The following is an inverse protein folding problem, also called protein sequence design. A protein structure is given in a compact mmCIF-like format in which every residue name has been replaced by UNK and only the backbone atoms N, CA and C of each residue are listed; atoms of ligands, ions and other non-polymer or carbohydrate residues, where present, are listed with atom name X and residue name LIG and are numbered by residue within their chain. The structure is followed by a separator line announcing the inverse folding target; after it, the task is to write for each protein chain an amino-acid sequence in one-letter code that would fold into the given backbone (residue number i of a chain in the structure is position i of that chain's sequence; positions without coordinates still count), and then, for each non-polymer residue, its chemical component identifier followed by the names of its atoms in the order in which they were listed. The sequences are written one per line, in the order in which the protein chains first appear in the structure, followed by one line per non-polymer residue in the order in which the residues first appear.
data_IF_522924576252
#
_entry.id   IF_522924576252
#
_cell.length_a   1.000
_cell.length_b   1.000
_cell.length_c   1.000
_cell.angle_alpha   90.00
_cell.angle_beta   90.00
_cell.angle_gamma   90.00
#
_symmetry.space_group_name_H-M   'P 1'
#
loop_
_entity.id
_entity.type
_entity.pdbx_description
1 polymer ?
#
# COMPACT_ATOMS: atom_id res chain seq x y z
N UNK A 1 6.76 -19.12 -9.60
CA UNK A 1 6.17 -18.19 -9.97
C UNK A 1 6.31 -16.94 -10.25
N UNK A 2 6.05 -15.99 -11.18
CA UNK A 2 6.55 -14.66 -11.46
C UNK A 2 5.07 -14.13 -10.88
N UNK A 3 5.37 -13.02 -9.43
CA UNK A 3 4.64 -12.22 -9.04
C UNK A 3 3.99 -11.55 -9.99
N UNK A 4 2.79 -10.59 -9.84
CA UNK A 4 2.52 -9.71 -10.74
C UNK A 4 1.49 -8.94 -9.76
N UNK A 5 1.55 -7.60 -10.14
CA UNK A 5 0.05 -6.87 -9.46
C UNK A 5 -1.19 -7.30 -10.11
N UNK A 6 -1.59 -7.87 -11.19
CA UNK A 6 -2.64 -8.07 -11.80
C UNK A 6 -3.43 -9.36 -10.54
N UNK A 7 -2.54 -10.32 -9.55
CA UNK A 7 -2.96 -10.95 -8.95
C UNK A 7 -3.77 -10.97 -8.07
N UNK A 8 -3.08 -9.66 -7.42
CA UNK A 8 -3.73 -9.21 -6.15
C UNK A 8 -4.85 -7.55 -6.89
N UNK A 9 -5.80 -7.53 -8.28
CA UNK A 9 -6.68 -6.86 -8.54
C UNK A 9 -7.55 -6.84 -7.22
N UNK A 10 -8.21 -7.82 -6.67
CA UNK A 10 -9.35 -7.49 -6.26
C UNK A 10 -9.18 -6.95 -4.57
N UNK A 11 -7.85 -7.41 -4.24
CA UNK A 11 -7.30 -6.44 -3.12
C UNK A 11 -7.46 -5.11 -3.31
N UNK A 12 -7.23 -4.33 -4.31
CA UNK A 12 -6.77 -3.06 -4.96
C UNK A 12 -8.36 -2.53 -5.48
N UNK A 13 -8.98 -3.46 -6.39
CA UNK A 13 -10.28 -2.77 -6.32
C UNK A 13 -10.97 -2.75 -4.47
N UNK A 14 -11.36 -3.48 -3.78
CA UNK A 14 -11.49 -3.55 -2.69
C UNK A 14 -11.60 -2.41 -1.81
N UNK A 15 -10.32 -2.12 -1.78
CA UNK A 15 -9.45 -0.80 -1.01
C UNK A 15 -9.96 0.50 -1.69
N UNK A 16 -9.97 0.80 -3.26
CA UNK A 16 -10.85 1.66 -3.99
C UNK A 16 -12.46 2.06 -3.39
N UNK A 17 -12.59 0.83 -3.78
CA UNK A 17 -13.98 1.05 -3.28
C UNK A 17 -14.51 1.44 -1.58
N UNK A 18 -13.46 0.99 -0.88
CA UNK A 18 -13.63 1.46 0.64
C UNK A 18 -13.26 2.84 0.89
N UNK A 19 -12.44 3.76 0.17
CA UNK A 19 -12.42 4.78 0.22
C UNK A 19 -13.82 5.93 -0.37
N UNK A 20 -14.27 5.24 -1.20
CA UNK A 20 -15.69 6.01 -1.67
C UNK A 20 -16.99 5.77 -0.25
N UNK A 21 -16.70 4.58 0.42
CA UNK A 21 -18.05 4.35 1.39
C UNK A 21 -17.87 4.78 3.05
N UNK A 22 -16.23 4.82 3.38
CA UNK A 22 -15.58 5.90 4.51
C UNK A 22 -14.81 7.27 4.24
N UNK A 23 -15.31 7.94 5.23
CA UNK A 23 -14.93 8.99 5.45
C UNK A 23 -12.87 8.99 5.72
N UNK A 24 -12.39 8.53 4.53
CA UNK A 24 -10.93 8.47 4.92
C UNK A 24 -9.97 9.77 4.03
N UNK A 25 -9.87 10.78 4.83
CA UNK A 25 -9.33 12.33 4.50
C UNK A 25 -7.96 11.82 4.08
N UNK A 26 -7.90 11.50 2.87
CA UNK A 26 -6.95 11.65 1.93
C UNK A 26 -6.56 12.73 1.33
N UNK A 27 -5.51 13.29 1.39
CA UNK A 27 -5.55 14.36 0.13
C UNK A 27 -5.26 14.15 -1.52
N UNK A 28 -6.30 13.09 -1.94
CA UNK A 28 -6.16 12.63 -2.49
C UNK A 28 -7.45 12.12 -3.76
N UNK A 29 -7.93 12.56 -4.46
CA UNK A 29 -8.82 11.48 -5.81
C UNK A 29 -9.12 10.59 -5.63
N UNK A 30 -10.20 9.37 -5.89
CA UNK A 30 -10.30 8.46 -6.11
C UNK A 30 -9.17 7.75 -6.88
N UNK A 31 -8.79 8.30 -8.04
CA UNK A 31 -8.13 8.00 -9.37
C UNK A 31 -6.77 8.24 -8.72
N UNK A 32 -6.54 9.19 -7.99
CA UNK A 32 -5.02 9.19 -7.52
C UNK A 32 -4.77 8.10 -6.10
N UNK A 33 -5.84 8.19 -5.51
CA UNK A 33 -5.77 6.96 -4.51
C UNK A 33 -5.47 5.11 -5.13
N UNK A 34 -6.31 5.35 -6.41
CA UNK A 34 -5.82 4.17 -7.20
C UNK A 34 -4.17 4.08 -8.40
N UNK A 35 -4.40 5.23 -8.16
CA UNK A 35 -2.37 5.28 -9.02
C UNK A 35 -1.50 5.09 -8.14
N UNK A 36 -1.82 5.70 -6.98
CA UNK A 36 -0.87 4.85 -5.81
C UNK A 36 -0.83 3.62 -5.18
N UNK A 37 -1.87 3.27 -4.97
CA UNK A 37 -2.10 1.57 -5.23
C UNK A 37 -1.36 0.57 -5.50
N UNK A 38 -1.48 1.18 -7.10
CA UNK A 38 -1.31 0.40 -8.06
C UNK A 38 0.53 0.64 -8.21
N UNK A 39 0.81 1.81 -8.10
CA UNK A 39 2.34 2.03 -8.06
C UNK A 39 2.89 1.73 -6.09
N UNK A 40 2.14 1.93 -5.11
CA UNK A 40 2.72 0.87 -3.93
C UNK A 40 2.94 -0.66 -3.78
N UNK A 41 2.18 -0.73 -4.81
CA UNK A 41 1.42 -2.53 -4.89
C UNK A 41 3.05 -2.89 -5.50
N UNK A 42 3.78 -2.48 -6.14
CA UNK A 42 4.28 -2.76 -7.54
C UNK A 42 6.16 -2.76 -6.76
N UNK A 43 5.91 -1.80 -5.92
CA UNK A 43 6.85 -1.82 -5.03
C UNK A 43 7.15 -2.73 -3.64
N UNK A 44 6.05 -2.65 -3.35
CA UNK A 44 5.46 -3.91 -2.51
C UNK A 44 6.57 -5.22 -3.12
N UNK A 45 5.58 -5.67 -3.98
CA UNK A 45 6.00 -6.76 -4.55
C UNK A 45 8.09 -6.98 -4.79
N UNK A 46 8.29 -5.65 -5.48
CA UNK A 46 9.76 -5.30 -5.65
C UNK A 46 10.50 -5.71 -3.82
N UNK A 47 10.20 -5.46 -3.33
CA UNK A 47 10.63 -5.65 -2.03
C UNK A 47 10.37 -6.65 -1.20
N UNK A 48 9.54 -7.69 -1.71
CA UNK A 48 8.81 -8.71 -1.41
C UNK A 48 9.92 -10.03 -2.00
N UNK A 49 9.80 -9.61 -3.34
CA UNK A 49 10.70 -10.83 -3.77
C UNK A 49 12.41 -10.72 -3.63
N UNK A 50 12.92 -9.29 -3.86
CA UNK A 50 14.09 -9.15 -3.23
C UNK A 50 14.59 -8.80 -1.92
N UNK A 51 13.62 -9.19 -0.92
CA UNK A 51 13.65 -9.37 0.75
C UNK A 51 15.12 -10.15 0.89
N UNK A 52 15.89 -9.58 1.76
CA UNK A 52 16.63 -10.70 2.43
C UNK A 52 16.63 -12.08 3.02
N UNK A 53 17.47 -12.56 3.88
CA UNK A 53 17.45 -13.64 4.73
C UNK A 53 16.36 -14.17 5.63
N UNK A 54 15.34 -14.74 5.82
CA UNK A 54 15.14 -14.31 7.30
C UNK A 54 13.36 -13.51 7.39
N UNK A 55 13.63 -12.75 6.19
CA UNK A 55 12.37 -11.63 6.16
C UNK A 55 11.42 -12.55 5.48
N UNK A 56 9.75 -11.90 6.03
CA UNK A 56 8.91 -12.31 5.26
C UNK A 56 7.69 -11.29 4.76
N UNK A 57 8.30 -9.76 4.81
CA UNK A 57 7.14 -8.96 4.18
C UNK A 57 8.23 -8.02 3.01
N UNK A 58 7.20 -8.13 2.16
CA UNK A 58 7.41 -6.78 1.47
C UNK A 58 6.44 -5.27 1.82
N UNK A 59 7.46 -4.20 2.40
CA UNK A 59 6.31 -3.21 2.72
C UNK A 59 6.75 -2.42 1.44
N UNK A 60 5.70 -1.70 1.44
CA UNK A 60 5.79 -0.10 0.46
C UNK A 60 5.04 1.09 0.96
N UNK A 61 5.07 2.00 1.43
CA UNK A 61 4.23 3.18 1.85
C UNK A 61 4.73 4.50 1.44
N UNK A 62 3.27 5.59 1.18
CA UNK A 62 3.23 7.00 1.16
C UNK A 62 3.12 7.15 2.87
N UNK A 63 2.58 9.05 2.43
CA UNK A 63 2.38 9.30 4.12
C UNK A 63 0.61 8.75 4.24
N UNK A 64 0.13 8.18 3.74
CA UNK A 64 -1.45 7.97 3.58
C UNK A 64 -1.92 6.57 3.44
N UNK A 65 -1.11 5.72 2.47
CA UNK A 65 -1.28 4.32 2.24
C UNK A 65 0.07 3.28 2.45
N UNK A 66 -0.28 2.27 3.01
CA UNK A 66 0.69 1.34 3.68
C UNK A 66 0.40 -0.08 2.73
N UNK A 67 0.81 -0.59 2.16
CA UNK A 67 0.67 -1.96 1.59
C UNK A 67 2.37 -2.94 1.88
N UNK A 68 1.46 -4.16 2.61
CA UNK A 68 2.71 -5.38 3.10
C UNK A 68 1.95 -6.50 2.77
N UNK A 69 2.68 -6.98 1.74
CA UNK A 69 2.80 -8.24 1.44
C UNK A 69 3.61 -9.42 2.28
N UNK A 70 2.72 -10.52 2.63
CA UNK A 70 3.12 -11.17 4.21
C UNK A 70 3.18 -12.70 3.28
N UNK A 71 4.81 -13.35 3.24
CA UNK A 71 4.63 -14.65 3.23
C UNK A 71 3.93 -15.39 4.27
N UNK A 72 2.79 -16.17 3.55
CA UNK A 72 1.52 -17.35 4.72
C UNK A 72 2.63 -19.11 4.17
N UNK A 73 2.70 -19.52 4.65
CA UNK A 73 3.53 -20.75 4.74
C UNK A 73 2.24 -21.71 4.01
N UNK A 74 1.37 -21.66 3.90
CA UNK A 74 0.46 -22.77 3.40
C UNK A 74 -0.37 -21.75 1.96
N UNK A 75 0.16 -20.87 1.38
CA UNK A 75 -0.31 -20.74 0.51
C UNK A 75 1.16 -20.01 -0.88
N UNK A 76 0.46 -20.31 -2.22
CA UNK A 76 1.57 -19.96 -3.09
C UNK A 76 1.69 -17.95 -3.66
N UNK A 77 0.60 -17.27 -3.03
CA UNK A 77 0.42 -15.90 -3.36
C UNK A 77 0.61 -15.26 -1.78
N UNK A 78 1.70 -14.16 -1.35
CA UNK A 78 1.21 -13.49 -0.55
C UNK A 78 0.42 -13.14 -0.01
N UNK A 79 -0.40 -12.96 1.53
CA UNK A 79 -1.04 -12.25 1.59
C UNK A 79 -1.08 -10.36 1.37
N UNK A 80 -1.78 -9.72 0.93
CA UNK A 80 -1.83 -8.66 0.43
C UNK A 80 -2.58 -7.67 1.59
N UNK A 81 -1.98 -7.11 2.81
CA UNK A 81 -2.70 -6.22 3.64
C UNK A 81 -2.50 -4.35 3.27
N UNK A 82 -3.87 -3.82 2.53
CA UNK A 82 -3.70 -2.69 2.12
C UNK A 82 -4.06 -1.83 3.60
N UNK A 83 -4.01 -0.55 3.96
CA UNK A 83 -3.78 0.22 4.95
C UNK A 83 -3.64 1.26 4.89
N UNK A 84 -5.32 2.10 4.90
CA UNK A 84 -4.98 3.38 4.98
C UNK A 84 -4.41 4.27 6.40
N UNK A 85 -3.17 4.72 6.15
CA UNK A 85 -2.79 5.37 7.48
C UNK A 85 -3.97 6.82 7.52
N UNK A 86 -3.55 7.00 9.39
CA UNK A 86 -4.69 7.62 9.70
C UNK A 86 -4.43 9.22 9.40
N UNK A 87 -4.81 9.96 8.26
CA UNK A 87 -4.23 11.15 8.23
C UNK A 87 -5.55 12.34 9.01
N UNK A 88 -4.64 12.63 9.57
CA UNK A 88 -4.92 13.85 10.79
C UNK A 88 -4.78 14.98 9.98
N UNK A 89 -6.13 16.00 9.58
CA UNK A 89 -5.78 17.34 8.48
C UNK A 89 -4.95 18.08 9.56
N UNK A 90 -5.10 17.73 11.18
CA UNK A 90 -4.57 18.71 11.86
C UNK A 90 -2.75 18.72 12.18
N UNK A 91 -2.32 17.55 11.87
CA UNK A 91 -1.13 17.49 11.46
C UNK A 91 -0.52 18.55 10.67
N UNK A 92 0.01 19.56 11.38
CA UNK A 92 0.89 20.75 10.80
C UNK A 92 1.79 20.30 9.48
N UNK A 93 2.13 20.32 8.68
CA UNK A 93 3.17 19.95 7.59
C UNK A 93 4.24 21.16 8.42
N UNK A 94 5.48 20.34 9.09
CA UNK A 94 6.39 20.92 9.51
C UNK A 94 7.05 21.48 8.44
N UNK A 95 6.97 22.77 8.22
CA UNK A 95 7.80 23.29 7.12
C UNK A 95 9.38 23.26 7.25
N UNK A 96 9.48 23.00 6.42
CA UNK A 96 10.83 22.37 6.02
C UNK A 96 12.13 23.45 6.60
N UNK A 97 13.06 23.37 7.58
CA UNK A 97 13.77 24.51 8.15
C UNK A 97 14.27 25.37 7.08
N UNK A 98 13.72 26.55 7.22
CA UNK A 98 14.59 27.30 6.48
C UNK A 98 15.94 27.41 6.02
N UNK A 99 16.66 26.68 4.87
CA UNK A 99 18.15 27.14 4.65
C UNK A 99 18.07 28.69 5.33
#
# INVERSE_FOLDING_TARGET
MELTADMFAEEVEAAAASFDRHIVCLDKSPEECRASLDSLLGKALEAYVNRGPGLRHGIALDTQVTIILSQVDDHELPMCGIYFNLHSPYKQARQPAGK
#
